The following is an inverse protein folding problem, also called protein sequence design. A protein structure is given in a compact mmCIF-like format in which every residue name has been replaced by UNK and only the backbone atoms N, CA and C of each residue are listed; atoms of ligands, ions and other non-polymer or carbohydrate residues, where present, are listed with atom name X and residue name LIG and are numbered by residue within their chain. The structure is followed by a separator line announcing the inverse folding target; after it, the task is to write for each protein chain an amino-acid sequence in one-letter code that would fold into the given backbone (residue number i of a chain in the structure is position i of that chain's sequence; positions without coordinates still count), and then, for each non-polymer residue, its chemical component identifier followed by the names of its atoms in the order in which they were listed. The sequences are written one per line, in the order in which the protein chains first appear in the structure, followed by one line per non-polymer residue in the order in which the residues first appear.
data_IF_287505087580
#
_entry.id   IF_287505087580
#
_cell.length_a   1.000
_cell.length_b   1.000
_cell.length_c   1.000
_cell.angle_alpha   90.00
_cell.angle_beta   90.00
_cell.angle_gamma   90.00
#
_symmetry.space_group_name_H-M   'P 1'
#
loop_
_entity.id
_entity.type
_entity.pdbx_description
1 polymer ?
#
# COMPACT_ATOMS: atom_id res chain seq x y z
N UNK A 1 -4.19 24.69 -11.16
CA UNK A 1 -4.67 23.84 -11.97
C UNK A 1 -4.17 22.20 -11.30
N UNK A 2 -4.48 21.63 -10.57
CA UNK A 2 -3.87 20.34 -9.92
C UNK A 2 -4.03 19.94 -11.40
N UNK A 3 -2.78 19.06 -11.60
CA UNK A 3 -2.89 17.82 -12.69
C UNK A 3 -3.40 16.55 -11.92
N UNK A 4 -4.31 16.03 -12.65
CA UNK A 4 -4.64 14.52 -12.40
C UNK A 4 -3.68 14.04 -12.03
N UNK A 5 -3.03 13.48 -10.86
CA UNK A 5 -2.09 12.54 -10.58
C UNK A 5 -2.45 11.14 -11.42
N UNK A 6 -2.28 10.76 -12.50
CA UNK A 6 -2.19 10.11 -13.38
C UNK A 6 -1.18 8.90 -13.20
N UNK A 7 -0.74 7.94 -12.94
CA UNK A 7 0.26 7.12 -13.11
C UNK A 7 1.07 6.82 -14.43
N UNK A 8 2.16 6.71 -14.43
CA UNK A 8 2.67 6.13 -15.93
C UNK A 8 1.66 4.80 -16.10
N UNK A 9 1.60 4.04 -17.43
CA UNK A 9 1.40 3.38 -17.76
C UNK A 9 2.56 2.26 -17.42
N UNK A 10 2.07 0.73 -17.01
CA UNK A 10 3.14 -0.23 -15.80
C UNK A 10 3.95 -0.82 -17.32
N UNK A 11 5.24 -1.43 -17.04
CA UNK A 11 5.45 -2.34 -17.68
C UNK A 11 4.75 -3.20 -18.26
N UNK A 12 4.61 -3.27 -19.46
CA UNK A 12 3.88 -4.89 -20.33
C UNK A 12 4.25 -5.90 -19.85
N UNK A 13 3.91 -6.64 -18.50
CA UNK A 13 4.04 -7.90 -18.28
C UNK A 13 4.21 -9.39 -19.40
N UNK A 14 4.63 -8.91 -20.73
CA UNK A 14 4.60 -10.19 -21.54
C UNK A 14 6.26 -11.24 -21.63
N UNK A 15 6.28 -11.39 -20.11
CA UNK A 15 7.64 -12.63 -20.18
C UNK A 15 7.13 -13.12 -18.45
N UNK A 16 6.04 -14.12 -18.35
CA UNK A 16 6.41 -15.14 -17.13
C UNK A 16 6.99 -14.31 -15.41
N UNK A 17 5.68 -14.51 -14.72
CA UNK A 17 5.71 -15.02 -13.97
C UNK A 17 4.31 -14.61 -12.79
N UNK A 18 3.25 -15.39 -13.06
CA UNK A 18 2.23 -15.33 -11.85
C UNK A 18 3.25 -15.77 -10.49
N UNK A 19 3.20 -14.47 -10.01
CA UNK A 19 3.49 -14.66 -8.24
C UNK A 19 2.54 -14.13 -7.31
N UNK A 20 1.06 -15.07 -7.46
CA UNK A 20 0.02 -15.18 -6.72
C UNK A 20 0.61 -15.43 -5.91
N UNK A 21 1.26 -14.88 -4.87
CA UNK A 21 0.98 -15.41 -3.37
C UNK A 21 0.21 -15.02 -2.66
N UNK A 22 -0.79 -15.94 -2.48
CA UNK A 22 -2.18 -16.08 -1.95
C UNK A 22 -1.55 -16.46 -0.82
N UNK A 23 -1.84 -15.79 0.28
CA UNK A 23 -1.67 -16.52 1.88
C UNK A 23 -2.11 -17.60 2.02
N UNK A 24 -1.69 -18.80 1.77
CA UNK A 24 -1.92 -19.81 2.42
C UNK A 24 -2.43 -19.97 3.47
N UNK A 25 -3.86 -20.22 4.07
CA UNK A 25 -3.59 -20.57 5.43
C UNK A 25 -3.38 -21.64 5.87
N UNK A 26 -2.32 -21.53 6.90
CA UNK A 26 -1.62 -23.17 7.52
C UNK A 26 -3.32 -22.82 9.00
N UNK A 27 -4.15 -24.12 8.93
CA UNK A 27 -4.78 -24.63 9.87
C UNK A 27 -3.96 -25.35 10.53
N UNK A 28 -3.16 -25.15 11.33
CA UNK A 28 -3.02 -26.17 12.46
C UNK A 28 -3.75 -26.05 13.97
N UNK A 29 -4.81 -27.05 13.57
CA UNK A 29 -5.08 -27.45 14.88
C UNK A 29 -4.38 -27.79 16.20
N UNK A 30 -4.41 -26.51 17.11
CA UNK A 30 -3.85 -27.39 18.35
C UNK A 30 -4.75 -26.87 19.63
N UNK A 31 -5.82 -27.53 20.42
CA UNK A 31 -6.88 -27.61 21.59
C UNK A 31 -6.19 -27.18 22.32
N UNK A 32 -6.65 -25.47 22.90
CA UNK A 32 -6.85 -25.31 24.17
C UNK A 32 -8.08 -24.73 24.72
N UNK A 33 -8.73 -25.48 25.66
CA UNK A 33 -10.33 -24.64 26.02
C UNK A 33 -10.52 -23.36 26.54
N UNK A 34 -10.10 -22.10 25.68
CA UNK A 34 -10.89 -21.08 26.69
C UNK A 34 -12.40 -20.41 25.81
N UNK A 35 -13.49 -20.97 26.85
CA UNK A 35 -14.04 -19.71 26.76
C UNK A 35 -15.01 -18.89 25.53
N UNK A 36 -16.13 -19.37 24.61
CA UNK A 36 -16.46 -18.04 23.46
C UNK A 36 -16.68 -16.99 24.46
N UNK A 37 -15.73 -15.98 23.94
CA UNK A 37 -15.70 -14.34 23.70
C UNK A 37 -16.58 -14.53 22.71
N UNK A 38 -17.22 -13.56 22.54
CA UNK A 38 -17.56 -12.76 21.41
C UNK A 38 -17.07 -12.06 20.31
N UNK A 39 -16.54 -12.70 19.37
CA UNK A 39 -16.06 -11.97 18.13
C UNK A 39 -15.98 -10.78 17.95
N UNK A 40 -15.95 -9.45 18.10
CA UNK A 40 -16.15 -8.41 17.85
C UNK A 40 -15.99 -8.02 16.43
N UNK A 41 -16.87 -7.94 15.01
CA UNK A 41 -16.48 -8.23 13.86
C UNK A 41 -16.02 -6.70 13.24
N UNK A 42 -16.62 -6.03 13.52
CA UNK A 42 -16.63 -4.60 13.35
C UNK A 42 -16.55 -3.12 14.76
N UNK A 43 -16.27 -2.27 14.28
CA UNK A 43 -16.49 -1.24 15.34
C UNK A 43 -17.06 -0.01 14.28
N UNK A 44 -18.17 1.37 15.28
CA UNK A 44 -18.45 2.00 14.66
C UNK A 44 -17.56 3.25 15.63
N UNK A 45 -17.20 4.33 14.76
CA UNK A 45 -16.47 5.39 15.37
C UNK A 45 -17.01 6.53 14.65
N UNK A 46 -17.85 7.48 15.03
CA UNK A 46 -18.29 8.64 14.53
C UNK A 46 -19.58 7.60 13.01
N UNK A 47 -19.26 8.67 12.23
CA UNK A 47 -20.51 7.84 11.06
C UNK A 47 -19.58 6.66 10.09
N UNK A 48 -18.47 6.58 10.93
CA UNK A 48 -17.66 5.41 9.94
C UNK A 48 -17.61 4.04 10.61
N UNK A 49 -17.72 3.09 10.18
CA UNK A 49 -17.54 1.59 10.84
C UNK A 49 -16.42 0.71 10.19
N UNK A 50 -15.25 0.41 11.10
CA UNK A 50 -14.52 0.29 11.08
C UNK A 50 -14.42 -2.09 10.69
N UNK A 51 -13.86 -2.35 9.77
CA UNK A 51 -14.03 -3.87 9.84
C UNK A 51 -12.62 -4.54 10.49
N UNK A 52 -12.23 -5.65 10.29
CA UNK A 52 -10.98 -6.74 10.45
C UNK A 52 -10.71 -6.63 9.34
N UNK A 53 -9.45 -6.44 9.04
CA UNK A 53 -8.63 -6.22 8.04
C UNK A 53 -8.88 -5.06 7.00
N UNK A 54 -9.67 -4.14 7.58
CA UNK A 54 -9.82 -2.88 7.01
C UNK A 54 -7.91 -2.14 7.56
N UNK A 55 -7.33 -1.16 6.62
CA UNK A 55 -6.20 -0.48 6.67
C UNK A 55 -6.90 0.93 7.15
N UNK A 56 -6.25 1.53 8.10
CA UNK A 56 -6.01 2.89 8.63
C UNK A 56 -4.93 3.78 9.02
N UNK A 57 -5.20 4.79 8.81
CA UNK A 57 -4.35 5.98 9.17
C UNK A 57 -4.49 5.96 11.18
N UNK A 58 -3.20 6.35 12.01
CA UNK A 58 -3.25 6.18 13.03
C UNK A 58 -2.89 7.56 13.98
N UNK A 59 -3.19 7.95 14.79
CA UNK A 59 -2.78 9.28 14.92
C UNK A 59 -0.75 9.09 15.19
N UNK A 60 -0.39 10.18 15.10
CA UNK A 60 0.94 10.20 15.89
C UNK A 60 1.49 11.04 15.99
N UNK A 61 2.60 11.23 16.63
CA UNK A 61 3.18 12.30 17.39
C UNK A 61 3.13 13.74 16.64
N UNK A 62 3.02 14.74 17.04
CA UNK A 62 3.28 16.40 16.31
C UNK A 62 4.37 16.07 14.91
N UNK A 63 3.86 16.39 14.28
CA UNK A 63 5.29 16.58 13.06
C UNK A 63 5.27 15.70 12.75
N UNK A 64 4.83 14.52 12.98
CA UNK A 64 5.38 13.02 12.19
C UNK A 64 4.33 12.97 11.20
N UNK A 65 4.55 11.83 10.58
CA UNK A 65 3.32 11.59 9.48
C UNK A 65 2.87 10.51 10.28
N UNK A 66 0.84 10.30 9.65
CA UNK A 66 0.13 9.45 10.63
C UNK A 66 0.44 8.08 10.28
N UNK A 67 0.77 7.15 11.08
CA UNK A 67 1.06 5.40 11.45
C UNK A 67 0.19 4.78 10.26
N UNK A 68 0.03 3.95 9.66
CA UNK A 68 -0.51 3.10 8.89
C UNK A 68 -0.98 1.89 9.22
N UNK A 69 -2.07 1.14 9.38
CA UNK A 69 -1.92 -0.37 9.79
C UNK A 69 -2.94 -0.86 10.21
N UNK A 70 -3.04 -2.73 9.37
CA UNK A 70 -4.06 -3.15 9.49
C UNK A 70 -4.55 -3.55 10.52
N UNK A 71 -5.93 -3.86 10.74
CA UNK A 71 -6.64 -3.90 11.53
C UNK A 71 -6.70 -5.56 11.72
N UNK A 72 -6.60 -6.27 12.64
CA UNK A 72 -6.34 -7.77 12.89
C UNK A 72 -7.32 -7.90 13.18
N UNK A 73 -7.85 -7.76 15.05
CA UNK A 73 -8.67 -8.09 16.00
C UNK A 73 -9.20 -6.42 16.82
N UNK A 74 -10.52 -7.19 17.33
CA UNK A 74 -11.24 -5.96 18.41
C UNK A 74 -11.06 -6.99 19.73
N UNK A 75 -10.66 -6.20 20.76
CA UNK A 75 -11.07 -6.43 21.74
C UNK A 75 -11.45 -5.61 23.14
N UNK A 76 -12.33 -5.86 23.73
CA UNK A 76 -12.68 -4.60 24.82
C UNK A 76 -12.10 -5.06 26.07
N UNK A 77 -11.48 -4.07 26.74
CA UNK A 77 -11.16 -3.58 28.06
C UNK A 77 -11.81 -4.37 28.87
N UNK A 78 -11.09 -5.34 29.70
CA UNK A 78 -11.88 -6.72 30.25
C UNK A 78 -12.31 -5.82 31.71
N UNK A 79 -12.14 -4.47 32.19
CA UNK A 79 -12.26 -4.34 33.15
C UNK A 79 -13.63 -3.53 33.68
N UNK A 80 -14.46 -3.77 32.48
CA UNK A 80 -16.13 -3.79 32.24
C UNK A 80 -17.30 -4.76 32.77
N UNK A 81 -16.57 -6.01 33.18
CA UNK A 81 -17.83 -7.10 33.66
C UNK A 81 -18.34 -6.72 34.81
N UNK A 82 -18.26 -5.96 35.10
CA UNK A 82 -18.97 -5.23 36.56
C UNK A 82 -19.95 -4.02 36.26
N UNK A 83 -20.85 -3.45 35.59
CA UNK A 83 -21.73 -3.30 35.62
C UNK A 83 -22.60 -2.88 34.39
N UNK A 84 -23.49 -3.74 34.56
CA UNK A 84 -25.00 -3.77 33.87
C UNK A 84 -25.90 -3.12 35.09
N UNK A 85 -26.09 -1.96 34.43
CA UNK A 85 -27.09 -1.00 34.28
C UNK A 85 -27.70 -0.23 33.38
N UNK A 86 -28.42 -0.35 32.66
CA UNK A 86 -29.55 0.41 32.44
C UNK A 86 -29.08 2.02 31.65
N UNK A 87 -29.63 2.69 30.54
CA UNK A 87 -30.79 2.82 30.09
C UNK A 87 -30.88 2.67 28.33
N UNK A 88 -32.04 2.17 28.12
CA UNK A 88 -32.50 2.20 27.33
C UNK A 88 -33.43 3.65 26.80
N UNK A 89 -32.85 4.25 25.99
CA UNK A 89 -33.80 5.24 25.21
C UNK A 89 -32.70 6.30 24.57
N UNK A 90 -32.87 6.42 23.61
CA UNK A 90 -32.70 7.58 22.10
C UNK A 90 -32.38 7.16 20.95
N UNK A 91 -32.89 6.42 19.90
CA UNK A 91 -32.86 5.93 18.46
C UNK A 91 -33.38 7.38 18.42
N UNK A 92 -32.41 8.37 17.42
CA UNK A 92 -32.02 9.43 16.80
C UNK A 92 -31.52 10.84 17.58
N UNK A 93 -30.23 10.41 18.23
CA UNK A 93 -29.27 11.21 18.68
C UNK A 93 -28.05 10.76 18.06
N UNK A 94 -27.06 11.67 17.58
CA UNK A 94 -26.13 11.89 16.53
C UNK A 94 -25.00 12.26 18.16
N UNK A 95 -23.98 10.73 18.60
CA UNK A 95 -22.80 10.96 19.64
C UNK A 95 -22.26 12.04 19.31
N UNK A 96 -21.52 12.80 20.31
CA UNK A 96 -21.11 13.84 20.24
C UNK A 96 -19.53 13.11 20.03
N UNK A 97 -18.76 13.81 19.47
CA UNK A 97 -17.27 13.54 19.59
C UNK A 97 -16.60 13.02 21.09
N UNK A 98 -16.76 13.66 21.93
CA UNK A 98 -16.37 13.30 23.32
C UNK A 98 -17.11 11.56 23.85
N UNK A 99 -18.54 11.83 23.55
CA UNK A 99 -18.91 10.05 23.91
C UNK A 99 -18.20 9.54 22.92
N UNK A 100 -18.04 9.25 21.47
CA UNK A 100 -17.67 8.45 20.80
C UNK A 100 -16.08 8.46 21.04
N UNK A 101 -15.43 9.20 21.94
CA UNK A 101 -13.58 8.70 22.47
C UNK A 101 -13.66 8.40 23.50
N UNK A 102 -14.44 8.17 24.26
CA UNK A 102 -14.67 7.41 25.41
C UNK A 102 -15.35 6.08 25.08
N UNK A 103 -16.00 5.84 24.52
CA UNK A 103 -16.10 4.91 23.75
C UNK A 103 -14.96 4.00 23.13
N UNK A 104 -14.31 4.67 22.05
CA UNK A 104 -13.16 4.02 21.30
C UNK A 104 -11.82 3.78 22.23
N UNK A 105 -11.60 4.49 23.82
CA UNK A 105 -11.08 4.27 24.74
C UNK A 105 -11.14 2.73 25.33
N UNK A 106 -12.40 2.60 25.56
CA UNK A 106 -13.03 0.91 25.88
C UNK A 106 -12.52 -0.05 24.96
N UNK A 107 -12.00 0.59 23.70
CA UNK A 107 -11.72 -1.05 22.91
C UNK A 107 -9.99 -0.47 22.69
N UNK A 108 -9.61 -1.90 22.35
CA UNK A 108 -8.54 -2.38 21.89
C UNK A 108 -8.55 -2.91 20.74
N UNK A 109 -7.30 -2.73 19.76
CA UNK A 109 -6.90 -2.72 18.82
C UNK A 109 -6.15 -3.38 17.91
N UNK A 110 -6.16 -4.87 18.11
CA UNK A 110 -4.37 -5.51 17.59
C UNK A 110 -4.44 -5.56 16.10
N UNK A 111 -3.56 -4.74 15.81
CA UNK A 111 -2.70 -4.20 14.56
C UNK A 111 -1.82 -4.88 13.92
N UNK A 112 -1.43 -4.83 12.83
CA UNK A 112 -0.02 -4.93 11.99
C UNK A 112 0.43 -3.81 11.28
N UNK A 113 1.67 -3.34 11.43
CA UNK A 113 1.81 -2.31 11.00
C UNK A 113 2.44 -2.20 9.91
N UNK A 114 2.10 -0.94 8.60
CA UNK A 114 3.01 -0.96 7.53
C UNK A 114 4.28 0.15 8.18
N UNK A 115 5.58 -0.18 7.65
CA UNK A 115 6.28 0.77 7.59
C UNK A 115 6.75 1.62 6.13
N UNK A 116 6.93 2.42 6.31
CA UNK A 116 7.32 3.50 5.02
C UNK A 116 8.75 3.42 4.93
N UNK A 117 9.23 3.74 4.09
CA UNK A 117 10.64 3.51 3.22
C UNK A 117 11.74 4.39 4.42
N UNK A 118 10.97 5.48 4.63
CA UNK A 118 12.24 5.83 5.14
C UNK A 118 12.44 5.09 6.89
N UNK A 119 11.51 4.40 7.21
CA UNK A 119 10.96 3.72 8.61
C UNK A 119 12.22 2.13 8.60
N UNK A 120 12.19 2.00 7.57
CA UNK A 120 13.29 0.73 6.99
C UNK A 120 14.31 0.74 7.70
N UNK A 121 15.27 0.39 8.07
CA UNK A 121 16.10 0.41 8.25
C UNK A 121 17.66 0.42 6.62
N UNK A 122 17.08 0.40 5.67
CA UNK A 122 17.52 0.19 4.57
C UNK A 122 17.50 1.82 4.03
N UNK A 123 16.64 2.72 4.54
CA UNK A 123 15.98 4.20 4.41
C UNK A 123 15.38 3.34 2.77
N UNK A 124 14.82 4.98 2.53
CA UNK A 124 14.12 4.93 0.84
C UNK A 124 15.27 5.02 0.08
N UNK A 125 14.82 3.72 -1.48
CA UNK A 125 15.85 4.03 -2.46
C UNK A 125 14.63 4.23 -3.62
N UNK A 126 15.99 4.63 -4.41
CA UNK A 126 15.16 5.78 -5.57
C UNK A 126 14.15 4.68 -6.48
N UNK A 127 14.04 3.56 -5.94
CA UNK A 127 12.73 2.55 -6.73
C UNK A 127 11.98 2.61 -6.20
N UNK A 128 11.58 3.20 -4.89
CA UNK A 128 10.29 3.50 -3.55
C UNK A 128 9.63 4.32 -4.10
N UNK A 129 8.35 4.12 -4.81
CA UNK A 129 6.99 5.08 -4.84
C UNK A 129 6.85 5.78 -3.39
N UNK A 130 6.07 7.00 -3.56
CA UNK A 130 6.19 7.81 -3.03
C UNK A 130 4.97 7.65 -1.85
N UNK A 131 4.10 7.03 -2.45
CA UNK A 131 2.70 5.86 -1.70
C UNK A 131 3.23 4.84 -1.41
N UNK A 132 4.07 4.24 -1.55
CA UNK A 132 4.49 3.20 -1.05
C UNK A 132 4.86 2.38 0.40
N UNK A 133 4.33 1.14 0.65
CA UNK A 133 4.72 1.29 2.02
C UNK A 133 4.62 -0.56 2.47
N UNK A 134 5.38 -1.04 3.14
CA UNK A 134 5.62 -2.09 3.79
C UNK A 134 4.67 -3.26 4.80
N UNK A 135 4.10 -3.94 4.54
CA UNK A 135 3.13 -5.09 5.32
C UNK A 135 4.16 -5.29 6.22
N UNK A 136 3.96 -5.07 7.54
CA UNK A 136 5.17 -5.75 8.43
C UNK A 136 4.58 -6.96 9.42
N UNK A 137 5.75 -7.77 9.84
CA UNK A 137 5.51 -8.82 10.73
C UNK A 137 5.62 -7.67 12.40
N UNK A 138 5.55 -6.66 12.70
CA UNK A 138 5.51 -6.22 13.85
C UNK A 138 3.90 -5.95 14.11
N UNK A 139 3.11 -6.20 15.07
CA UNK A 139 2.20 -6.30 15.95
C UNK A 139 1.72 -5.29 17.18
N UNK A 140 1.54 -4.79 17.26
CA UNK A 140 0.89 -4.35 18.63
C UNK A 140 -0.90 -4.45 18.84
N UNK A 141 -0.76 -3.85 20.32
CA UNK A 141 -2.43 -3.52 21.02
C UNK A 141 -1.96 -1.59 21.21
N UNK A 142 -3.41 -1.17 20.38
CA UNK A 142 -3.93 0.12 20.50
C UNK A 142 -5.13 0.47 20.71
N UNK A 143 -5.40 1.82 21.25
CA UNK A 143 -6.98 2.14 21.75
C UNK A 143 -7.22 2.56 20.45
N UNK A 144 -8.78 2.08 19.93
CA UNK A 144 -9.63 2.80 19.12
C UNK A 144 -9.66 4.05 18.82
N UNK A 145 -9.35 4.83 19.83
CA UNK A 145 -9.49 6.26 19.48
C UNK A 145 -8.53 7.06 18.80
N UNK A 146 -7.46 5.84 18.85
CA UNK A 146 -6.33 6.19 18.16
C UNK A 146 -6.44 6.67 16.30
N UNK A 147 -7.67 5.59 16.28
CA UNK A 147 -7.54 5.50 14.63
C UNK A 147 -7.98 6.63 14.26
N UNK A 148 -7.93 7.38 12.78
CA UNK A 148 -8.05 8.56 12.26
C UNK A 148 -9.16 8.37 11.29
N UNK A 149 -8.65 7.26 10.37
CA UNK A 149 -9.44 7.29 8.80
C UNK A 149 -9.54 5.95 8.41
N UNK A 150 -10.19 5.49 7.06
CA UNK A 150 -9.88 4.61 6.86
C UNK A 150 -8.82 4.58 5.33
N UNK A 151 -7.68 4.07 5.21
CA UNK A 151 -6.88 4.14 4.06
C UNK A 151 -7.15 3.24 3.28
N UNK A 152 -6.19 2.88 2.09
CA UNK A 152 -6.55 1.70 0.72
C UNK A 152 -4.94 1.27 0.68
N UNK A 153 -4.54 0.19 0.94
CA UNK A 153 -3.30 -0.18 0.68
C UNK A 153 -3.49 -1.53 -0.62
N UNK A 154 -3.06 -1.47 -1.69
CA UNK A 154 -3.30 -1.66 -2.84
C UNK A 154 -2.16 -2.76 -3.20
N UNK A 155 -2.20 -4.12 -4.02
CA UNK A 155 -1.13 -4.23 -4.72
C UNK A 155 -0.43 -3.74 -5.47
N UNK A 156 0.94 -3.67 -5.69
CA UNK A 156 1.44 -2.70 -6.94
C UNK A 156 0.11 -3.07 -8.26
N UNK A 157 0.05 -4.30 -8.15
CA UNK A 157 -0.54 -4.06 -9.59
C UNK A 157 -1.86 -3.99 -9.77
N UNK A 158 -3.08 -3.77 -8.70
CA UNK A 158 -4.16 -3.13 -8.64
C UNK A 158 -3.89 -1.00 -8.62
N UNK A 159 -2.88 -0.91 -7.69
CA UNK A 159 -2.37 0.15 -7.93
C UNK A 159 -2.35 1.09 -8.95
N UNK A 160 -1.19 0.09 -10.10
CA UNK A 160 -1.46 0.77 -11.23
C UNK A 160 -2.54 1.09 -12.36
N UNK A 161 -3.29 0.24 -12.46
CA UNK A 161 -4.68 0.85 -12.65
C UNK A 161 -5.58 1.67 -12.02
N UNK A 162 -5.24 2.53 -11.10
CA UNK A 162 -6.77 3.48 -10.28
C UNK A 162 -5.96 3.85 -11.35
N UNK A 163 -7.13 5.13 -11.84
CA UNK A 163 -7.73 5.49 -12.95
C UNK A 163 -7.01 7.28 -11.98
N UNK A 164 -7.03 7.37 -10.81
CA UNK A 164 -6.17 8.30 -10.04
C UNK A 164 -5.77 7.94 -8.93
N UNK A 165 -5.00 8.61 -8.11
CA UNK A 165 -4.25 7.95 -6.80
C UNK A 165 -4.52 9.87 -6.06
N UNK A 166 -4.90 9.40 -4.77
CA UNK A 166 -5.03 10.35 -3.83
C UNK A 166 -4.25 10.13 -2.43
N UNK A 167 -4.30 11.08 -1.61
CA UNK A 167 -3.63 10.94 -0.30
C UNK A 167 -3.90 9.99 0.62
N UNK A 168 -4.98 8.86 -0.07
CA UNK A 168 -5.22 7.60 0.78
C UNK A 168 -5.00 6.48 0.41
N UNK A 169 -4.65 6.91 -0.90
CA UNK A 169 -3.63 5.15 -1.72
C UNK A 169 -3.33 5.14 -1.84
N UNK A 170 -2.60 3.96 -1.07
CA UNK A 170 -0.82 4.16 -0.99
C UNK A 170 -0.96 2.14 -1.38
N UNK A 171 0.24 1.64 -1.63
CA UNK A 171 0.78 0.42 -2.55
C UNK A 171 1.64 -0.49 -1.44
N UNK A 172 1.32 -2.12 -1.59
CA UNK A 172 2.54 -2.67 -0.93
C UNK A 172 2.81 -3.82 -1.58
N UNK A 173 4.16 -4.11 -2.07
CA UNK A 173 4.97 -5.25 -2.42
C UNK A 173 5.56 -5.75 -1.75
N UNK A 174 5.89 -5.37 -1.23
CA UNK A 174 7.08 -5.80 0.17
C UNK A 174 6.65 -6.34 1.35
N UNK A 175 6.77 -7.79 1.33
CA UNK A 175 6.72 -7.60 3.36
C UNK A 175 8.12 -7.10 4.13
N UNK A 176 8.12 -6.68 5.11
CA UNK A 176 9.26 -6.30 5.89
C UNK A 176 9.38 -7.45 7.28
N UNK A 177 10.02 -7.70 7.52
CA UNK A 177 10.43 -8.31 8.84
C UNK A 177 10.99 -7.27 10.03
N UNK A 178 10.35 -7.04 10.69
CA UNK A 178 10.68 -5.92 11.68
C UNK A 178 12.28 -6.05 12.22
N UNK A 179 12.07 -7.16 12.76
CA UNK A 179 12.96 -7.97 13.85
C UNK A 179 13.99 -8.05 13.29
N UNK A 180 14.18 -8.30 11.93
CA UNK A 180 15.49 -8.89 11.03
C UNK A 180 15.74 -8.20 10.15
N UNK A 181 15.36 -6.57 9.71
CA UNK A 181 15.20 -6.24 8.89
C UNK A 181 15.01 -6.74 7.69
N UNK A 182 14.67 -7.93 7.27
CA UNK A 182 14.69 -8.39 5.79
C UNK A 182 13.34 -8.30 5.50
N UNK A 183 13.20 -8.26 3.39
CA UNK A 183 12.48 -7.73 2.71
C UNK A 183 11.86 -9.45 1.90
N UNK A 184 10.80 -9.16 1.71
CA UNK A 184 10.26 -10.06 0.90
C UNK A 184 9.44 -9.85 -0.04
N UNK A 185 9.22 -10.50 -1.22
CA UNK A 185 10.37 -10.97 -2.10
C UNK A 185 11.62 -10.70 -1.81
N UNK A 186 12.69 -11.70 -1.50
CA UNK A 186 13.84 -11.11 -1.87
C UNK A 186 14.77 -10.93 -3.57
N UNK A 187 13.98 -11.41 -4.27
CA UNK A 187 14.23 -11.06 -5.36
C UNK A 187 13.04 -10.40 -6.28
N UNK A 188 13.47 -9.79 -7.42
CA UNK A 188 12.54 -8.91 -8.06
C UNK A 188 13.17 -8.65 -8.82
N UNK A 189 11.89 -8.31 -10.04
CA UNK A 189 12.10 -8.02 -11.27
C UNK A 189 12.62 -6.55 -11.20
N UNK A 190 13.67 -6.73 -12.50
CA UNK A 190 14.55 -4.92 -12.63
C UNK A 190 14.50 -4.69 -13.95
N UNK A 191 14.36 -3.45 -14.23
CA UNK A 191 14.14 -3.08 -15.85
C UNK A 191 15.29 -1.72 -16.15
N UNK A 192 15.72 -1.56 -17.02
CA UNK A 192 16.13 -0.39 -17.85
C UNK A 192 17.67 -0.97 -17.41
N UNK A 193 19.11 -0.12 -17.93
CA UNK A 193 20.19 -0.27 -18.13
C UNK A 193 20.47 0.15 -16.40
N UNK A 194 19.54 0.48 -15.52
CA UNK A 194 19.97 0.81 -14.34
C UNK A 194 19.84 -0.44 -13.46
N UNK A 195 19.21 -1.27 -13.72
CA UNK A 195 18.90 -2.86 -13.39
C UNK A 195 18.26 -2.30 -11.89
N UNK A 196 17.37 -1.58 -11.64
CA UNK A 196 16.76 -0.96 -11.17
C UNK A 196 15.03 -1.58 -10.98
N UNK A 197 14.09 -2.17 -9.90
CA UNK A 197 12.99 -2.29 -9.89
C UNK A 197 12.03 -1.35 -10.31
N UNK A 198 10.92 -1.38 -10.80
CA UNK A 198 10.03 -0.24 -11.25
C UNK A 198 9.63 0.36 -10.54
N UNK A 199 9.60 1.83 -10.28
CA UNK A 199 9.21 2.58 -9.35
C UNK A 199 7.70 3.23 -10.19
N UNK A 200 6.67 3.32 -9.46
CA UNK A 200 5.04 3.84 -10.49
C UNK A 200 5.40 5.07 -10.42
N UNK A 201 6.13 6.29 -9.95
CA UNK A 201 6.09 7.35 -9.93
C UNK A 201 6.85 8.11 -10.85
N UNK A 202 7.71 7.03 -11.80
CA UNK A 202 8.38 6.89 -12.66
C UNK A 202 8.21 6.83 -14.37
N UNK A 203 7.96 7.83 -15.15
CA UNK A 203 7.61 7.63 -16.69
C UNK A 203 8.96 6.05 -17.15
N UNK A 204 8.16 5.66 -17.66
CA UNK A 204 9.39 4.69 -18.91
C UNK A 204 8.91 4.15 -20.38
N UNK A 205 9.54 4.21 -21.29
CA UNK A 205 8.81 3.43 -22.39
C UNK A 205 9.25 2.19 -22.78
N UNK A 206 8.32 1.64 -23.20
CA UNK A 206 8.93 -0.16 -24.07
C UNK A 206 9.98 0.15 -25.47
N UNK A 207 10.74 -0.46 -25.39
CA UNK A 207 11.23 -0.71 -27.11
C UNK A 207 10.10 -1.42 -27.72
N UNK A 208 10.06 -1.41 -28.80
CA UNK A 208 9.39 -1.94 -29.97
C UNK A 208 9.75 -3.17 -30.17
N UNK A 209 10.86 -3.28 -30.06
CA UNK A 209 12.11 -4.89 -30.72
C UNK A 209 12.16 -5.68 -29.48
N UNK A 210 13.12 -5.49 -28.72
CA UNK A 210 13.06 -6.40 -27.42
C UNK A 210 11.86 -6.59 -26.55
N UNK A 211 11.27 -5.66 -26.03
CA UNK A 211 10.52 -5.18 -25.40
C UNK A 211 10.54 -5.21 -23.36
N UNK A 212 12.21 -4.39 -23.88
CA UNK A 212 12.62 -3.75 -22.69
C UNK A 212 12.46 -2.66 -22.14
N UNK A 213 12.46 -2.07 -20.87
CA UNK A 213 11.34 -0.85 -20.63
C UNK A 213 12.94 -0.01 -19.93
N UNK A 214 12.76 1.11 -20.35
CA UNK A 214 13.83 2.53 -20.24
C UNK A 214 13.17 3.86 -19.48
N UNK A 215 13.86 4.29 -18.48
CA UNK A 215 13.53 5.89 -18.13
C UNK A 215 14.29 6.31 -19.27
N UNK A 216 13.88 7.66 -19.69
CA UNK A 216 14.05 8.72 -20.56
C UNK A 216 15.61 9.03 -20.27
N UNK A 217 15.89 9.15 -18.45
CA UNK A 217 17.18 10.00 -18.31
C UNK A 217 18.35 8.90 -18.52
N UNK A 218 17.89 7.97 -18.58
CA UNK A 218 18.69 6.66 -18.77
C UNK A 218 19.41 6.36 -20.06
N UNK A 219 18.39 6.89 -20.76
CA UNK A 219 18.97 6.93 -22.51
C UNK A 219 18.93 8.25 -23.06
N UNK A 220 19.13 9.57 -22.41
CA UNK A 220 19.93 10.92 -22.46
C UNK A 220 18.83 11.05 -23.66
N UNK A 221 17.36 11.12 -22.97
CA UNK A 221 16.04 11.58 -23.81
C UNK A 221 15.21 12.24 -22.48
N UNK A 222 14.46 13.04 -23.01
CA UNK A 222 13.39 13.44 -21.57
C UNK A 222 12.05 12.74 -22.49
N UNK A 223 11.11 12.87 -21.05
CA UNK A 223 9.72 12.80 -21.56
C UNK A 223 9.03 12.75 -22.81
N UNK A 224 9.28 14.67 -22.72
CA UNK A 224 8.49 15.06 -23.66
C UNK A 224 8.76 14.76 -24.98
N UNK A 225 10.44 14.89 -25.04
CA UNK A 225 11.21 14.48 -26.53
C UNK A 225 9.95 13.24 -26.77
N UNK A 226 10.34 11.96 -26.30
CA UNK A 226 9.66 10.56 -26.25
C UNK A 226 8.25 11.08 -26.92
N UNK A 227 7.43 12.14 -26.09
CA UNK A 227 6.27 12.51 -26.42
C UNK A 227 5.86 12.75 -27.43
N UNK A 228 6.54 13.82 -28.14
CA UNK A 228 6.60 14.13 -29.34
C UNK A 228 6.27 13.43 -30.84
N UNK A 229 7.76 12.31 -30.29
CA UNK A 229 8.03 11.84 -31.40
C UNK A 229 7.20 10.73 -31.46
N UNK A 230 6.18 9.85 -30.24
CA UNK A 230 5.44 9.15 -30.63
C UNK A 230 3.97 9.56 -31.08
N UNK A 231 3.69 10.62 -30.52
CA UNK A 231 2.40 11.61 -31.19
C UNK A 231 2.71 11.58 -32.49
N UNK A 232 3.73 11.81 -32.84
CA UNK A 232 3.74 11.99 -34.45
C UNK A 232 4.21 10.97 -35.71
N UNK A 233 4.02 9.91 -35.07
CA UNK A 233 4.36 9.07 -35.36
C UNK A 233 3.69 7.48 -35.53
N UNK A 234 2.56 6.98 -36.42
CA UNK A 234 2.79 5.19 -35.73
C UNK A 234 3.64 4.16 -35.49
N UNK A 235 4.41 4.91 -35.29
CA UNK A 235 5.77 4.14 -34.93
C UNK A 235 6.22 3.62 -33.53
N UNK A 236 6.79 2.43 -33.21
CA UNK A 236 7.21 2.52 -32.09
C UNK A 236 8.23 2.95 -31.85
N UNK A 237 8.58 3.31 -30.57
CA UNK A 237 10.12 3.50 -30.11
C UNK A 237 11.07 2.16 -29.96
N UNK A 238 12.14 2.61 -30.44
CA UNK A 238 13.44 1.14 -30.35
C UNK A 238 14.25 1.99 -29.47
N UNK A 239 15.41 1.22 -29.04
CA UNK A 239 16.36 1.41 -27.93
C UNK A 239 17.50 1.93 -29.14
N UNK A 240 18.76 2.57 -28.66
CA UNK A 240 20.05 2.53 -29.47
C UNK A 240 20.93 1.19 -29.75
N UNK A 241 20.54 0.29 -28.74
CA UNK A 241 21.18 -0.74 -29.16
C UNK A 241 20.36 -1.73 -30.11
N UNK A 242 19.28 -1.87 -30.31
CA UNK A 242 18.25 -2.57 -31.34
C UNK A 242 17.90 -1.85 -32.36
N UNK A 243 18.41 -0.10 -32.55
CA UNK A 243 18.62 0.25 -33.53
C UNK A 243 19.86 0.31 -34.20
N UNK A 244 21.29 0.04 -33.44
CA UNK A 244 22.33 -0.65 -34.08
C UNK A 244 22.20 -2.09 -34.66
N UNK A 245 21.67 -3.00 -33.89
CA UNK A 245 21.56 -4.52 -34.33
C UNK A 245 20.42 -4.84 -35.27
N UNK A 246 19.37 -4.42 -34.85
CA UNK A 246 18.28 -4.74 -36.31
C UNK A 246 17.92 -3.59 -37.11
N UNK A 247 18.51 -2.84 -37.35
CA UNK A 247 18.65 -1.57 -38.38
C UNK A 247 17.76 -0.68 -38.14
N UNK A 248 16.69 -1.13 -37.29
CA UNK A 248 15.24 -0.02 -36.65
C UNK A 248 15.33 1.57 -36.81
N UNK A 249 14.25 2.08 -37.36
CA UNK A 249 14.38 3.41 -37.55
C UNK A 249 15.09 4.12 -36.62
N UNK A 250 15.78 5.32 -36.17
CA UNK A 250 15.78 6.48 -35.07
C UNK A 250 14.90 7.19 -35.15
N UNK A 251 13.73 6.99 -34.25
CA UNK A 251 12.84 7.83 -34.19
C UNK A 251 13.82 9.14 -33.00
N UNK A 252 14.06 10.83 -33.62
CA UNK A 252 14.74 11.40 -33.38
C UNK A 252 13.91 12.89 -33.05
#
# INVERSE_FOLDING_TARGET
MAGENVLPPPPSTSTLLNTTGGVENNNNNNNTNKTSKDVIKYIELGDETYNVHDVVSMKAPEGEKPYIAKILRFDVHADEKEKKKADKNNEDKKETDEEIENRADKINVHVSWYYRPEESASGRKAFHGEHEVFASDHTDWVKASTIESKIHVYTLADYQELQSVNEKSFFSRFAYKAATSEFKPDHVQVFCKCSMPYNPDLFMVECGECKEWFHPECIGTSREDLDKNLKNSDSEWFCDECVRTHKRPKIT
#
